data_IF_739447467663
#
_entry.id   IF_739447467663
#
_cell.length_a   1.000
_cell.length_b   1.000
_cell.length_c   1.000
_cell.angle_alpha   90.00
_cell.angle_beta   90.00
_cell.angle_gamma   90.00
#
_symmetry.space_group_name_H-M   'P 1'
#
loop_
_entity.id
_entity.type
_entity.pdbx_description
1 polymer ?
#
# COMPACT_ATOMS: atom_id res chain seq x y z
N UNK A 1 20.98 -17.98 2.37
CA UNK A 1 19.94 -17.65 2.22
C UNK A 1 19.09 -17.43 3.48
N UNK A 2 17.64 -16.93 3.70
CA UNK A 2 16.93 -16.69 4.89
C UNK A 2 18.37 -16.68 5.91
N UNK A 3 18.76 -15.80 5.97
CA UNK A 3 19.62 -15.73 7.13
C UNK A 3 19.16 -15.57 8.87
N UNK A 4 17.43 -15.02 8.17
CA UNK A 4 17.05 -15.15 9.91
C UNK A 4 16.66 -16.15 10.61
N UNK A 5 16.34 -17.23 9.83
CA UNK A 5 15.99 -18.75 10.14
C UNK A 5 17.17 -19.32 11.01
N UNK A 6 18.72 -19.12 10.93
CA UNK A 6 20.14 -19.83 11.16
C UNK A 6 19.61 -18.86 12.72
N UNK A 7 19.60 -17.55 13.05
CA UNK A 7 19.39 -16.62 14.00
C UNK A 7 17.95 -16.84 14.72
N UNK A 8 17.17 -17.54 14.60
CA UNK A 8 15.98 -18.52 15.17
C UNK A 8 16.79 -19.37 16.30
N UNK A 9 17.54 -20.33 15.38
CA UNK A 9 18.19 -21.72 15.85
C UNK A 9 18.89 -21.21 16.52
N UNK A 10 19.85 -20.43 16.17
CA UNK A 10 21.18 -20.14 17.05
C UNK A 10 21.41 -19.07 16.93
N UNK A 11 21.43 -17.95 18.07
CA UNK A 11 21.37 -16.35 18.13
C UNK A 11 22.92 -16.36 18.26
N UNK A 12 23.60 -17.10 18.49
CA UNK A 12 25.38 -16.84 18.48
C UNK A 12 26.11 -16.88 17.01
N UNK A 13 24.99 -17.34 15.88
CA UNK A 13 25.67 -17.43 14.56
C UNK A 13 26.17 -16.21 14.66
N UNK A 14 25.56 -15.13 13.99
CA UNK A 14 25.92 -13.63 14.42
C UNK A 14 27.27 -12.81 14.62
N UNK A 15 27.83 -14.04 16.22
CA UNK A 15 29.33 -13.47 16.58
C UNK A 15 30.15 -14.62 15.41
N UNK A 16 29.74 -15.96 15.62
CA UNK A 16 30.42 -16.32 14.36
C UNK A 16 30.57 -16.09 12.82
N UNK A 17 29.50 -15.37 12.25
CA UNK A 17 29.82 -14.50 11.36
C UNK A 17 30.37 -13.59 11.21
N UNK A 18 30.99 -13.05 12.30
CA UNK A 18 31.54 -11.61 12.93
C UNK A 18 33.40 -12.17 12.37
N UNK A 19 33.23 -13.07 13.25
CA UNK A 19 34.39 -14.11 13.00
C UNK A 19 35.25 -14.70 11.33
N UNK A 20 34.27 -15.11 10.99
CA UNK A 20 34.57 -15.27 9.06
C UNK A 20 34.66 -14.13 8.19
N UNK A 21 34.18 -12.93 8.98
CA UNK A 21 34.55 -11.72 8.11
C UNK A 21 35.52 -11.06 8.00
N UNK A 22 36.34 -10.86 9.77
CA UNK A 22 37.59 -10.10 9.83
C UNK A 22 38.46 -11.16 10.10
N UNK A 23 38.39 -12.68 9.92
CA UNK A 23 39.57 -13.45 9.90
C UNK A 23 39.38 -14.34 8.60
N UNK A 24 38.85 -14.80 8.07
CA UNK A 24 38.71 -15.85 7.27
C UNK A 24 38.55 -14.73 5.62
N UNK A 25 37.57 -13.59 5.88
CA UNK A 25 37.38 -12.79 4.51
C UNK A 25 38.47 -12.04 4.05
N UNK A 26 38.85 -11.84 5.51
CA UNK A 26 39.34 -9.64 5.20
C UNK A 26 40.73 -9.87 3.80
N UNK A 27 41.55 -11.09 3.83
CA UNK A 27 42.22 -10.65 2.34
C UNK A 27 41.89 -11.47 1.39
N UNK A 28 40.37 -11.64 1.15
CA UNK A 28 40.07 -12.68 0.22
C UNK A 28 39.32 -11.57 -0.83
N UNK A 29 38.85 -12.35 -2.27
CA UNK A 29 37.96 -11.61 -3.01
C UNK A 29 36.52 -11.89 -2.90
N UNK A 30 35.86 -12.78 -1.80
CA UNK A 30 34.68 -13.07 -1.26
C UNK A 30 34.21 -12.20 -1.00
N UNK A 31 32.90 -12.13 -1.37
CA UNK A 31 31.78 -11.47 -0.94
C UNK A 31 30.44 -12.08 -0.13
N UNK A 32 30.38 -12.00 0.96
CA UNK A 32 29.18 -12.44 1.51
C UNK A 32 28.15 -11.86 1.23
N UNK A 33 26.80 -12.20 1.11
CA UNK A 33 25.61 -11.64 0.88
C UNK A 33 24.23 -12.42 1.92
N UNK A 34 24.33 -11.68 2.93
CA UNK A 34 23.34 -12.38 3.71
C UNK A 34 21.59 -11.89 3.62
N UNK A 35 20.67 -12.83 2.68
CA UNK A 35 19.24 -12.71 2.46
C UNK A 35 18.59 -13.17 3.71
N UNK A 36 17.46 -11.99 3.81
CA UNK A 36 16.32 -12.42 4.90
C UNK A 36 15.11 -11.72 4.56
N UNK A 37 13.85 -12.25 4.69
CA UNK A 37 12.52 -11.95 4.16
C UNK A 37 12.05 -11.61 5.66
N UNK A 38 12.38 -11.84 6.97
CA UNK A 38 11.92 -10.83 8.29
C UNK A 38 12.96 -10.07 8.21
N UNK A 39 12.35 -8.84 7.69
CA UNK A 39 12.85 -7.39 8.24
C UNK A 39 13.53 -7.03 9.32
N UNK A 40 12.21 -7.28 10.41
CA UNK A 40 12.27 -7.06 11.82
C UNK A 40 13.49 -7.65 12.50
N UNK A 41 13.68 -8.76 11.91
CA UNK A 41 15.21 -9.59 12.38
C UNK A 41 16.52 -8.95 11.50
N UNK A 42 16.41 -9.24 10.45
CA UNK A 42 17.55 -8.57 9.83
C UNK A 42 17.77 -7.06 10.46
N UNK A 43 17.27 -6.21 11.08
CA UNK A 43 16.91 -4.80 11.23
C UNK A 43 17.72 -5.06 12.90
N UNK A 44 17.07 -5.56 13.79
CA UNK A 44 17.18 -6.34 15.46
C UNK A 44 18.46 -6.46 15.56
N UNK A 45 19.13 -7.89 15.05
CA UNK A 45 19.73 -8.85 15.22
C UNK A 45 20.77 -8.19 13.92
N UNK A 46 20.97 -7.91 12.80
CA UNK A 46 22.03 -7.88 11.66
C UNK A 46 22.68 -6.53 11.48
N UNK A 47 21.37 -5.79 11.75
CA UNK A 47 21.92 -4.32 11.38
C UNK A 47 21.91 -3.20 12.09
N UNK A 48 21.16 -3.62 13.18
CA UNK A 48 21.59 -2.70 14.75
C UNK A 48 22.98 -2.49 15.06
N UNK A 49 23.19 -1.20 15.82
CA UNK A 49 23.97 -1.02 16.54
C UNK A 49 25.34 -1.98 17.25
N UNK A 50 24.45 -2.46 18.50
CA UNK A 50 24.89 -3.76 19.35
C UNK A 50 25.00 -5.35 18.30
N UNK A 51 24.80 -5.17 17.09
CA UNK A 51 24.95 -6.32 16.16
C UNK A 51 26.56 -6.36 15.93
N UNK A 52 27.36 -7.34 16.48
CA UNK A 52 28.39 -7.75 15.69
C UNK A 52 29.13 -7.75 14.28
N UNK A 53 27.84 -7.34 13.77
CA UNK A 53 28.08 -7.68 11.96
C UNK A 53 27.78 -5.60 11.94
N UNK A 54 27.56 -4.98 12.25
CA UNK A 54 27.20 -3.53 11.93
C UNK A 54 28.22 -2.84 11.39
N UNK A 55 29.34 -3.23 11.84
CA UNK A 55 30.57 -2.31 11.57
C UNK A 55 31.45 -3.12 10.18
N UNK A 56 30.63 -4.28 9.71
CA UNK A 56 31.44 -4.66 8.86
C UNK A 56 30.54 -4.96 7.28
N UNK A 57 29.22 -4.14 7.78
CA UNK A 57 28.41 -4.09 6.45
C UNK A 57 28.86 -3.04 5.28
N UNK A 58 29.16 -3.37 4.28
CA UNK A 58 29.50 -2.41 3.26
C UNK A 58 27.93 -2.13 2.42
N UNK A 59 27.47 -2.37 2.12
CA UNK A 59 26.12 -2.15 1.56
C UNK A 59 24.67 -3.29 2.30
N UNK A 60 23.30 -2.19 2.05
CA UNK A 60 22.24 -2.99 2.47
C UNK A 60 21.31 -1.98 1.43
N UNK A 61 20.62 -3.42 0.98
CA UNK A 61 19.47 -3.34 0.11
C UNK A 61 18.03 -3.93 0.68
N UNK A 62 17.25 -3.17 0.44
CA UNK A 62 16.04 -3.34 1.18
C UNK A 62 15.11 -3.34 -0.03
N UNK A 63 14.92 -4.32 -0.86
CA UNK A 63 14.20 -4.88 -1.78
C UNK A 63 12.82 -4.66 -1.89
N UNK A 64 12.17 -3.12 -2.76
CA UNK A 64 10.62 -3.14 -2.48
C UNK A 64 10.08 -4.15 -4.00
N UNK A 65 8.85 -3.80 -3.60
CA UNK A 65 7.81 -4.17 -5.15
C UNK A 65 8.50 -3.31 -5.81
N UNK A 66 8.60 -3.72 -7.87
CA UNK A 66 7.78 -2.82 -8.74
C UNK A 66 6.86 -1.81 -8.73
N UNK A 67 7.13 -0.68 -9.42
CA UNK A 67 7.21 0.25 -9.47
C UNK A 67 5.43 0.34 -10.65
N UNK A 68 4.22 1.00 -10.38
CA UNK A 68 3.26 0.52 -11.36
C UNK A 68 3.61 0.52 -12.96
N UNK A 69 4.49 1.36 -13.44
CA UNK A 69 5.15 1.44 -14.84
C UNK A 69 5.47 0.01 -15.37
N UNK A 70 6.61 -0.63 -14.83
CA UNK A 70 7.17 -1.82 -14.31
C UNK A 70 6.25 -2.69 -15.18
N UNK A 71 5.23 -2.65 -14.49
CA UNK A 71 4.20 -3.84 -14.48
C UNK A 71 4.30 -4.34 -15.88
N UNK A 72 4.02 -3.10 -16.91
CA UNK A 72 4.07 -2.87 -18.42
C UNK A 72 4.83 -4.16 -18.98
N UNK A 73 6.25 -3.60 -18.53
CA UNK A 73 6.84 -5.07 -18.92
C UNK A 73 6.20 -6.63 -18.93
N UNK A 74 5.53 -7.12 -18.11
CA UNK A 74 5.23 -8.50 -17.91
C UNK A 74 3.97 -8.35 -18.79
N UNK A 75 3.38 -7.38 -19.02
CA UNK A 75 1.61 -7.37 -19.76
C UNK A 75 1.93 -6.51 -20.72
N UNK A 76 2.93 -6.61 -22.14
CA UNK A 76 3.07 -5.47 -23.01
C UNK A 76 1.72 -5.61 -23.60
N UNK A 77 0.97 -6.12 -23.80
CA UNK A 77 -0.55 -5.92 -24.88
C UNK A 77 -1.21 -5.55 -24.05
N UNK A 78 -1.41 -5.14 -22.40
CA UNK A 78 -2.63 -5.00 -21.57
C UNK A 78 -3.19 -3.58 -21.53
N UNK A 79 -4.05 -3.21 -21.68
CA UNK A 79 -4.22 -1.77 -21.52
C UNK A 79 -4.10 -1.02 -20.40
N UNK A 80 -3.94 0.19 -20.18
CA UNK A 80 -4.06 0.71 -18.54
C UNK A 80 -4.49 0.58 -17.68
N UNK A 81 -6.25 0.40 -18.03
CA UNK A 81 -7.14 0.14 -17.02
C UNK A 81 -6.83 -1.64 -16.42
N UNK A 82 -6.32 -2.48 -17.60
CA UNK A 82 -6.07 -3.71 -17.09
C UNK A 82 -4.86 -3.74 -16.19
N UNK A 83 -3.98 -2.89 -16.68
CA UNK A 83 -2.48 -2.87 -15.65
C UNK A 83 -3.04 -2.75 -14.02
N UNK A 84 -3.98 -1.58 -14.48
CA UNK A 84 -4.61 -1.15 -12.50
C UNK A 84 -5.08 -2.37 -12.12
N UNK A 85 -6.04 -2.89 -12.90
CA UNK A 85 -6.93 -4.27 -12.42
C UNK A 85 -5.78 -5.64 -12.04
N UNK A 86 -4.74 -5.73 -12.87
CA UNK A 86 -3.39 -6.59 -12.28
C UNK A 86 -2.95 -6.12 -11.13
N UNK A 87 -2.66 -4.96 -11.26
CA UNK A 87 -1.82 -4.40 -10.05
C UNK A 87 -2.75 -4.51 -9.09
N UNK A 88 -4.16 -4.21 -8.96
CA UNK A 88 -4.99 -4.60 -7.82
C UNK A 88 -4.83 -6.03 -7.42
N UNK A 89 -4.64 -6.79 -8.57
CA UNK A 89 -4.51 -8.11 -7.80
C UNK A 89 -2.93 -8.06 -6.92
N UNK A 90 -2.17 -7.92 -8.08
CA UNK A 90 -0.68 -8.79 -7.62
C UNK A 90 0.45 -7.90 -7.16
N UNK A 91 -0.15 -6.22 -7.48
CA UNK A 91 0.69 -5.13 -6.94
C UNK A 91 1.25 -5.40 -7.28
N UNK A 92 3.02 -5.07 -7.21
CA UNK A 92 4.09 -5.02 -7.55
C UNK A 92 5.19 -6.28 -7.37
N UNK A 93 4.71 -7.25 -7.01
CA UNK A 93 5.64 -8.46 -6.45
C UNK A 93 5.75 -9.23 -7.80
N UNK A 94 6.58 -9.38 -7.82
CA UNK A 94 6.96 -10.32 -9.32
C UNK A 94 6.63 -11.55 -9.19
N UNK A 95 6.81 -12.68 -8.40
CA UNK A 95 6.24 -13.62 -7.92
C UNK A 95 4.80 -13.77 -8.44
N UNK A 96 3.64 -12.75 -7.91
CA UNK A 96 2.11 -13.27 -8.06
C UNK A 96 1.83 -12.41 -10.02
N UNK A 97 3.15 -11.34 -10.41
CA UNK A 97 3.04 -11.08 -11.61
C UNK A 97 3.00 -12.38 -12.74
N UNK A 98 4.46 -12.98 -12.17
CA UNK A 98 4.31 -14.08 -12.99
C UNK A 98 3.20 -15.47 -13.07
N UNK A 99 2.56 -15.64 -12.33
CA UNK A 99 1.07 -16.24 -12.26
C UNK A 99 0.40 -15.84 -13.00
N UNK A 100 -0.25 -14.44 -13.08
CA UNK A 100 -1.24 -13.98 -13.88
C UNK A 100 -0.92 -14.05 -15.46
N UNK A 101 -1.38 -14.36 -16.63
CA UNK A 101 -2.15 -14.56 -17.60
C UNK A 101 -2.93 -13.60 -18.36
N UNK A 102 -2.28 -13.29 -19.40
CA UNK A 102 -3.32 -12.06 -20.12
C UNK A 102 -4.18 -13.21 -21.34
N UNK A 103 -5.59 -12.46 -21.21
CA UNK A 103 -6.61 -11.44 -20.40
C UNK A 103 -6.58 -11.81 -19.03
N UNK A 104 -6.36 -10.93 -18.23
CA UNK A 104 -6.79 -10.71 -16.74
C UNK A 104 -7.44 -11.75 -16.05
N UNK A 105 -9.31 -11.53 -16.46
CA UNK A 105 -10.37 -12.11 -16.22
C UNK A 105 -10.76 -13.70 -16.67
N UNK A 106 -10.03 -14.01 -17.76
CA UNK A 106 -10.13 -15.34 -18.18
C UNK A 106 -9.02 -16.19 -17.41
N UNK A 107 -7.96 -15.08 -17.14
CA UNK A 107 -6.89 -16.04 -16.43
C UNK A 107 -7.40 -16.82 -15.09
N UNK A 108 -7.91 -15.59 -13.90
CA UNK A 108 -8.70 -15.37 -13.16
C UNK A 108 -9.95 -16.19 -13.05
N UNK A 109 -10.86 -16.49 -14.00
CA UNK A 109 -11.74 -17.23 -13.85
C UNK A 109 -10.79 -18.71 -13.99
N UNK A 110 -10.40 -19.42 -14.83
CA UNK A 110 -9.39 -20.80 -14.78
C UNK A 110 -8.69 -20.24 -13.84
N UNK A 111 -8.18 -19.80 -12.99
CA UNK A 111 -7.36 -20.07 -11.73
C UNK A 111 -8.03 -20.60 -10.72
N UNK A 112 -10.01 -19.69 -10.72
CA UNK A 112 -10.55 -20.13 -9.37
C UNK A 112 -10.50 -21.47 -9.66
N UNK A 113 -10.84 -21.96 -10.80
CA UNK A 113 -11.65 -23.39 -10.72
C UNK A 113 -10.06 -24.59 -10.76
N UNK A 114 -9.34 -23.94 -10.32
CA UNK A 114 -8.23 -24.97 -10.27
C UNK A 114 -8.17 -25.30 -8.63
N UNK A 115 -8.34 -27.06 -8.69
CA UNK A 115 -7.87 -27.51 -7.06
C UNK A 115 -6.53 -27.14 -6.72
N UNK A 116 -5.62 -27.29 -7.47
CA UNK A 116 -4.07 -26.95 -7.24
C UNK A 116 -3.80 -25.29 -6.78
N UNK A 117 -4.77 -24.72 -7.11
CA UNK A 117 -4.64 -23.20 -7.16
C UNK A 117 -3.27 -22.38 -6.00
N UNK A 118 -2.35 -21.69 -6.56
CA UNK A 118 -1.64 -20.74 -5.47
C UNK A 118 -2.93 -19.78 -4.37
N UNK A 119 -3.85 -19.88 -5.21
CA UNK A 119 -5.02 -18.69 -4.30
C UNK A 119 -5.62 -18.90 -3.24
N UNK A 120 -5.63 -20.68 -2.77
CA UNK A 120 -5.87 -21.05 -1.99
C UNK A 120 -4.79 -21.37 -1.09
N UNK A 121 -3.44 -21.49 -1.00
CA UNK A 121 -2.80 -21.44 -0.18
C UNK A 121 -1.84 -20.52 0.24
N UNK A 122 -1.22 -19.58 -0.70
CA UNK A 122 -0.08 -19.03 -0.58
C UNK A 122 -0.32 -18.03 1.00
N UNK A 123 -1.13 -17.37 1.00
CA UNK A 123 -1.42 -16.72 2.36
C UNK A 123 -1.58 -17.46 3.53
N UNK A 124 -1.95 -18.64 3.47
CA UNK A 124 -1.71 -19.39 4.86
C UNK A 124 -0.21 -19.80 5.35
N UNK A 125 0.54 -20.46 4.14
CA UNK A 125 2.33 -20.43 4.02
C UNK A 125 2.94 -19.15 4.73
N UNK A 126 2.19 -17.92 3.98
CA UNK A 126 3.09 -16.80 4.72
C UNK A 126 2.82 -16.45 5.76
N UNK A 127 1.58 -16.78 6.58
CA UNK A 127 1.23 -16.58 7.83
C UNK A 127 1.61 -17.56 8.78
N UNK A 128 1.41 -18.59 8.48
CA UNK A 128 2.36 -19.92 9.18
C UNK A 128 3.94 -19.56 9.60
N UNK A 129 4.42 -18.98 8.38
CA UNK A 129 5.93 -18.63 8.30
C UNK A 129 6.29 -17.52 9.58
N UNK A 130 5.06 -17.04 9.70
CA UNK A 130 5.60 -15.54 10.44
C UNK A 130 4.56 -15.60 12.18
N UNK A 131 3.94 -16.34 11.60
CA UNK A 131 2.90 -16.43 13.44
C UNK A 131 2.46 -17.75 13.57
N UNK A 132 2.46 -18.60 14.91
CA UNK A 132 2.04 -19.41 15.57
C UNK A 132 0.63 -20.18 15.62
N UNK A 133 0.13 -18.49 15.66
CA UNK A 133 -1.50 -18.65 16.04
C UNK A 133 -1.62 -17.90 14.92
N UNK A 134 -2.54 -18.06 13.81
CA UNK A 134 -2.77 -17.25 12.88
C UNK A 134 -4.29 -16.38 12.82
N UNK A 135 -5.29 -17.13 13.27
CA UNK A 135 -6.32 -17.14 13.17
C UNK A 135 -7.02 -15.51 13.90
N UNK A 136 -6.38 -14.64 14.92
CA UNK A 136 -6.73 -13.62 15.16
C UNK A 136 -5.97 -12.49 13.84
N UNK A 137 -5.20 -12.94 13.58
CA UNK A 137 -4.66 -12.18 12.51
C UNK A 137 -5.36 -11.79 10.98
N UNK A 138 -5.58 -13.33 11.05
CA UNK A 138 -6.22 -13.36 9.70
C UNK A 138 -8.39 -12.76 9.72
N UNK A 139 -8.53 -12.93 11.24
CA UNK A 139 -9.63 -11.87 10.96
C UNK A 139 -9.60 -10.61 11.44
N UNK A 140 -8.19 -9.60 11.83
CA UNK A 140 -8.25 -8.21 11.45
C UNK A 140 -7.85 -8.26 10.56
N UNK A 141 -6.92 -8.73 9.17
CA UNK A 141 -6.68 -8.42 7.76
C UNK A 141 -8.19 -8.41 7.57
N UNK A 142 -8.85 -9.34 7.43
CA UNK A 142 -10.22 -9.50 6.91
C UNK A 142 -11.21 -8.53 7.15
N UNK A 143 -11.07 -7.81 8.26
CA UNK A 143 -11.61 -6.55 9.31
C UNK A 143 -11.14 -5.21 8.09
N UNK A 144 -9.41 -5.39 8.16
CA UNK A 144 -9.06 -4.13 6.98
C UNK A 144 -9.48 -4.25 5.78
N UNK A 145 -9.44 -5.91 5.79
CA UNK A 145 -9.88 -5.44 3.90
C UNK A 145 -11.39 -5.06 3.55
N UNK A 146 -11.85 -5.04 4.59
CA UNK A 146 -13.43 -4.46 4.60
C UNK A 146 -13.48 -3.09 4.67
N UNK A 147 -12.52 -2.34 5.27
CA UNK A 147 -12.26 -0.92 5.24
C UNK A 147 -12.59 -0.46 6.52
N UNK A 148 -12.78 -1.76 7.24
CA UNK A 148 -12.50 -1.18 9.05
C UNK A 148 -10.65 -0.76 9.25
N UNK A 149 -10.61 0.85 9.03
CA UNK A 149 -9.32 1.49 9.25
C UNK A 149 -8.69 1.69 10.36
N UNK A 150 -10.01 1.72 11.33
CA UNK A 150 -9.57 2.64 12.59
C UNK A 150 -9.66 1.58 14.12
N UNK A 151 -8.92 1.53 14.65
CA UNK A 151 -9.12 0.55 16.07
C UNK A 151 -9.98 0.13 16.41
N UNK A 152 -11.20 1.07 16.37
CA UNK A 152 -12.68 0.73 17.23
C UNK A 152 -13.26 -0.10 16.29
N UNK A 153 -13.26 0.32 14.67
CA UNK A 153 -13.94 -0.39 13.23
C UNK A 153 -12.80 -1.82 13.76
N UNK A 154 -11.99 -2.09 13.53
CA UNK A 154 -11.68 -3.55 13.69
C UNK A 154 -11.76 -4.26 14.93
N UNK A 155 -11.82 -3.87 15.98
CA UNK A 155 -12.61 -4.42 17.45
C UNK A 155 -13.93 -5.14 17.25
N UNK A 156 -15.03 -4.13 16.65
CA UNK A 156 -15.87 -4.15 16.34
C UNK A 156 -16.52 -5.08 14.89
N UNK A 157 -15.60 -5.14 14.25
CA UNK A 157 -15.93 -6.26 13.45
C UNK A 157 -15.91 -7.66 13.77
N UNK A 158 -14.37 -7.39 13.55
CA UNK A 158 -13.62 -8.74 14.74
C UNK A 158 -14.97 -9.27 16.28
N UNK A 159 -15.73 -9.12 16.70
CA UNK A 159 -16.31 -9.30 17.59
C UNK A 159 -15.57 -9.22 19.05
N UNK A 160 -14.20 -8.66 18.97
CA UNK A 160 -13.28 -8.61 20.45
C UNK A 160 -13.58 -7.32 21.65
N UNK A 161 -14.78 -7.86 21.97
CA UNK A 161 -15.60 -7.25 23.39
C UNK A 161 -14.29 -7.36 24.28
N UNK A 162 -13.58 -6.11 24.64
CA UNK A 162 -12.70 -6.12 25.90
C UNK A 162 -11.08 -6.81 25.65
N UNK A 163 -10.97 -7.55 24.45
CA UNK A 163 -10.07 -8.05 23.94
C UNK A 163 -8.83 -6.75 23.63
N UNK A 164 -7.68 -6.83 23.74
CA UNK A 164 -6.40 -5.95 23.31
C UNK A 164 -5.92 -6.40 22.13
N UNK A 165 -6.55 -5.71 21.12
CA UNK A 165 -5.54 -5.69 19.68
C UNK A 165 -4.84 -5.45 19.41
N UNK A 166 -4.11 -4.21 20.10
CA UNK A 166 -2.79 -3.74 19.37
C UNK A 166 -1.85 -4.44 19.54
N UNK A 167 -1.20 -5.93 20.32
CA UNK A 167 -0.36 -6.69 20.47
C UNK A 167 -0.47 -7.22 18.62
N UNK A 168 -1.96 -7.62 18.30
CA UNK A 168 -1.88 -7.96 17.02
C UNK A 168 -0.88 -6.79 15.98
N UNK A 169 -1.63 -5.92 16.22
CA UNK A 169 -1.53 -4.76 15.37
C UNK A 169 -0.16 -4.90 14.97
N UNK A 170 0.42 -4.34 16.43
CA UNK A 170 2.00 -4.02 16.01
C UNK A 170 2.97 -5.45 15.38
N UNK A 171 2.57 -6.72 15.71
CA UNK A 171 3.09 -7.94 14.75
C UNK A 171 2.74 -7.72 13.07
N UNK A 172 1.51 -7.28 13.25
CA UNK A 172 0.98 -7.32 11.47
C UNK A 172 2.22 -6.18 10.93
N UNK A 173 2.37 -4.88 11.75
CA UNK A 173 2.97 -3.97 11.25
C UNK A 173 4.25 -4.18 11.13
N UNK A 174 4.98 -4.91 11.84
CA UNK A 174 6.50 -5.52 12.20
C UNK A 174 6.94 -6.66 11.65
N UNK A 175 6.23 -7.39 10.74
CA UNK A 175 6.17 -7.82 9.69
C UNK A 175 5.14 -7.23 8.27
N UNK A 176 5.36 -6.54 8.17
CA UNK A 176 4.62 -5.75 6.77
C UNK A 176 3.89 -5.99 6.18
N UNK A 177 2.59 -6.83 6.88
CA UNK A 177 1.84 -7.47 6.87
C UNK A 177 0.42 -6.01 6.30
N UNK A 178 0.91 -4.70 7.40
CA UNK A 178 0.05 -3.69 7.91
C UNK A 178 0.50 -2.83 7.80
N UNK A 179 0.16 -1.49 7.27
CA UNK A 179 0.99 0.08 7.47
C UNK A 179 -0.25 0.83 8.11
N UNK A 180 0.10 1.86 8.98
CA UNK A 180 -0.08 2.57 10.39
C UNK A 180 -0.35 4.23 9.50
N UNK A 181 -0.60 4.45 8.80
CA UNK A 181 -0.34 5.53 8.40
C UNK A 181 -1.46 6.96 9.02
N UNK A 182 -0.40 7.90 9.33
CA UNK A 182 -0.95 8.86 10.24
C UNK A 182 -1.57 10.32 9.61
N UNK A 183 -2.93 11.15 9.56
CA UNK A 183 -2.67 12.37 8.92
C UNK A 183 -0.84 13.07 8.51
N UNK A 184 -1.19 13.97 7.39
CA UNK A 184 -0.02 14.42 7.41
C UNK A 184 0.50 15.78 8.73
N UNK A 185 -0.49 16.39 8.74
CA UNK A 185 -0.33 17.14 9.97
C UNK A 185 -0.74 16.50 11.74
N UNK A 186 -0.41 14.87 11.70
CA UNK A 186 -1.08 14.59 12.84
C UNK A 186 0.40 14.78 13.86
N UNK A 187 0.17 15.03 15.28
CA UNK A 187 1.11 14.80 16.18
C UNK A 187 1.60 13.44 16.41
N UNK A 188 2.41 13.23 16.42
CA UNK A 188 3.42 11.73 16.95
C UNK A 188 2.57 11.05 18.00
N UNK A 189 1.67 11.68 18.58
CA UNK A 189 0.56 10.76 19.61
C UNK A 189 -0.73 10.57 19.00
N UNK A 190 -1.00 11.06 18.10
CA UNK A 190 -2.16 10.59 17.31
C UNK A 190 -2.95 9.51 17.46
N UNK A 191 -4.29 9.94 17.89
CA UNK A 191 -5.19 8.37 17.89
C UNK A 191 -6.29 8.49 16.41
N UNK A 192 -5.60 9.42 15.46
CA UNK A 192 -6.31 9.28 14.29
C UNK A 192 -5.45 8.58 13.43
N UNK A 193 -4.24 7.61 13.63
CA UNK A 193 -4.28 6.83 12.83
C UNK A 193 -4.63 5.52 12.39
N UNK A 194 -4.62 5.34 10.37
CA UNK A 194 -5.71 4.58 10.44
C UNK A 194 -4.49 3.07 9.93
N UNK A 195 -5.19 2.11 9.49
CA UNK A 195 -4.57 0.47 9.57
C UNK A 195 -4.98 0.04 7.81
N UNK A 196 -3.57 -0.28 7.29
CA UNK A 196 -4.06 -0.17 5.80
C UNK A 196 -3.04 -1.58 5.47
N UNK A 197 -3.74 -2.66 4.77
CA UNK A 197 -2.92 -3.73 4.31
C UNK A 197 -2.15 -3.43 3.36
N UNK A 198 -0.44 -3.70 3.61
CA UNK A 198 0.49 -3.06 2.64
C UNK A 198 0.40 -3.72 1.20
N UNK A 199 0.17 -5.46 1.22
CA UNK A 199 0.69 -6.04 -0.18
C UNK A 199 -0.88 -5.81 -0.99
N UNK A 200 -0.85 -5.69 -2.09
CA UNK A 200 -2.39 -5.81 -2.87
C UNK A 200 -3.04 -7.44 -3.14
N UNK A 201 -1.76 -8.35 -3.05
CA UNK A 201 -2.27 -9.98 -3.27
C UNK A 201 -2.78 -10.23 -2.07
N UNK A 202 -2.45 -9.83 -0.83
CA UNK A 202 -3.35 -10.41 0.95
C UNK A 202 -4.14 -9.42 1.13
N UNK A 203 -4.39 -7.88 0.50
CA UNK A 203 -5.95 -7.42 0.34
C UNK A 203 -6.78 -8.01 -0.23
N UNK A 204 -6.44 -8.42 -1.40
CA UNK A 204 -7.44 -9.04 -2.76
C UNK A 204 -7.87 -10.30 -2.36
N UNK A 205 -6.95 -11.06 -1.49
CA UNK A 205 -7.14 -12.50 -1.01
C UNK A 205 -8.14 -12.38 0.35
N UNK A 206 -8.15 -11.62 1.07
CA UNK A 206 -9.02 -10.94 2.15
C UNK A 206 -10.25 -10.80 1.86
N UNK A 207 -9.79 -9.79 0.67
CA UNK A 207 -11.81 -9.25 0.58
C UNK A 207 -12.33 -10.19 -0.48
N UNK A 208 -11.87 -10.82 -1.90
CA UNK A 208 -12.19 -11.96 -2.20
C UNK A 208 -12.07 -13.82 -2.32
N UNK A 209 -11.10 -13.96 -1.50
CA UNK A 209 -10.82 -15.34 -1.83
C UNK A 209 -11.31 -16.02 -0.14
N UNK A 210 -10.81 -15.37 0.56
CA UNK A 210 -11.45 -15.75 2.11
C UNK A 210 -12.79 -15.65 2.40
N UNK A 211 -13.32 -15.32 2.27
CA UNK A 211 -14.73 -15.12 2.57
C UNK A 211 -14.99 -16.28 1.88
N UNK A 212 -15.08 -16.56 0.54
CA UNK A 212 -15.24 -17.41 -0.66
C UNK A 212 -14.92 -19.10 -0.58
N UNK A 213 -13.62 -19.59 0.18
CA UNK A 213 -13.24 -20.34 0.05
C UNK A 213 -13.95 -21.59 -0.50
N UNK A 214 -15.07 -22.08 0.77
CA UNK A 214 -16.13 -22.98 0.65
C UNK A 214 -16.42 -22.85 -0.57
N UNK A 215 -16.95 -21.55 -1.45
CA UNK A 215 -17.68 -22.11 -2.92
C UNK A 215 -17.04 -21.97 -3.96
N UNK A 216 -15.95 -21.34 -4.00
CA UNK A 216 -14.55 -21.70 -4.51
C UNK A 216 -14.47 -23.32 -4.75
N UNK A 217 -14.36 -23.67 -3.49
CA UNK A 217 -14.45 -25.09 -3.51
C UNK A 217 -14.98 -25.94 -4.54
N UNK A 218 -16.07 -25.38 -4.21
CA UNK A 218 -17.76 -26.49 -4.71
C UNK A 218 -17.68 -25.76 -5.97
N UNK A 219 -16.91 -25.05 -6.67
CA UNK A 219 -17.34 -24.33 -8.07
C UNK A 219 -18.23 -23.50 -8.13
N UNK A 220 -18.73 -23.22 -7.49
CA UNK A 220 -19.62 -21.80 -7.24
C UNK A 220 -19.02 -20.04 -7.63
N UNK A 221 -18.65 -19.82 -6.89
CA UNK A 221 -17.60 -18.68 -7.01
C UNK A 221 -17.17 -18.65 -8.43
N UNK A 222 -17.51 -17.41 -8.90
CA UNK A 222 -16.58 -17.06 -10.11
C UNK A 222 -15.74 -16.13 -10.43
N UNK A 223 -14.90 -15.23 -11.60
CA UNK A 223 -14.71 -14.56 -11.32
C UNK A 223 -15.26 -13.07 -11.61
N UNK A 224 -16.60 -13.44 -12.09
CA UNK A 224 -17.53 -12.59 -12.26
C UNK A 224 -18.17 -12.12 -10.75
N UNK A 225 -17.83 -12.56 -10.19
CA UNK A 225 -18.64 -12.40 -8.51
C UNK A 225 -17.61 -11.19 -7.99
N UNK A 226 -15.90 -11.39 -8.58
CA UNK A 226 -15.28 -10.56 -7.96
C UNK A 226 -15.58 -9.46 -8.64
N UNK A 227 -15.80 -9.14 -9.79
CA UNK A 227 -15.75 -8.04 -10.97
C UNK A 227 -16.49 -6.80 -10.65
N UNK A 228 -18.15 -7.70 -9.80
CA UNK A 228 -19.00 -6.89 -9.54
C UNK A 228 -18.60 -5.45 -8.15
N UNK A 229 -17.57 -5.75 -8.00
CA UNK A 229 -17.14 -4.86 -6.29
C UNK A 229 -15.57 -4.71 -7.08
N UNK A 230 -15.24 -5.06 -7.89
CA UNK A 230 -13.61 -5.02 -8.26
C UNK A 230 -13.39 -3.32 -8.48
N UNK A 231 -14.24 -2.84 -9.47
CA UNK A 231 -13.86 -0.83 -9.33
C UNK A 231 -13.70 -0.08 -7.98
N UNK A 232 -14.84 -0.75 -6.78
CA UNK A 232 -14.84 -0.08 -5.91
C UNK A 232 -13.86 -0.22 -5.16
N UNK A 233 -12.85 -1.85 -5.54
CA UNK A 233 -11.65 -1.93 -4.41
C UNK A 233 -10.48 -1.48 -5.60
N UNK A 234 -10.74 -1.29 -6.53
CA UNK A 234 -9.28 -0.32 -7.19
C UNK A 234 -9.05 1.13 -6.61
N UNK A 235 -10.31 1.41 -6.17
CA UNK A 235 -10.26 2.94 -5.70
C UNK A 235 -8.88 2.87 -4.64
N UNK A 236 -8.24 2.09 -3.89
CA UNK A 236 -7.66 2.28 -2.85
C UNK A 236 -6.31 1.93 -3.82
N UNK A 237 -6.12 0.83 -4.78
CA UNK A 237 -5.04 0.53 -5.69
C UNK A 237 -4.96 1.90 -6.46
N UNK A 238 -5.68 2.83 -7.12
CA UNK A 238 -5.10 3.48 -7.73
C UNK A 238 -4.51 4.86 -6.91
N UNK A 239 -5.47 5.12 -5.98
CA UNK A 239 -4.66 6.29 -4.75
C UNK A 239 -3.29 5.91 -5.06
N UNK A 240 -2.96 4.19 -4.30
CA UNK A 240 -1.28 3.90 -4.51
C UNK A 240 -0.88 4.31 -5.46
N UNK A 241 -0.91 4.02 -6.52
CA UNK A 241 -0.68 4.37 -8.57
C UNK A 241 -0.60 5.97 -8.63
N UNK A 242 -1.72 7.05 -8.23
CA UNK A 242 -1.42 8.37 -8.29
C UNK A 242 -0.16 8.14 -7.38
N UNK A 243 0.02 8.18 -5.95
CA UNK A 243 1.03 8.50 -5.47
C UNK A 243 2.16 8.04 -5.64
N UNK A 244 2.57 7.52 -6.63
CA UNK A 244 4.08 6.56 -7.35
C UNK A 244 3.81 8.19 -8.35
N UNK A 245 2.90 7.95 -8.93
CA UNK A 245 3.16 9.42 -10.23
C UNK A 245 3.02 10.56 -9.93
N UNK A 246 3.01 11.08 -8.66
CA UNK A 246 3.08 12.48 -7.86
C UNK A 246 4.62 12.58 -7.31
N UNK A 247 5.26 11.34 -7.28
CA UNK A 247 6.45 11.61 -6.84
C UNK A 247 7.69 11.17 -7.65
N UNK A 248 6.89 10.47 -9.27
CA UNK A 248 8.06 10.31 -10.07
C UNK A 248 8.06 11.76 -11.00
N UNK A 249 6.65 12.39 -10.59
CA UNK A 249 6.81 13.35 -11.87
C UNK A 249 6.65 14.59 -11.12
N UNK A 250 7.66 14.60 -9.72
CA UNK A 250 7.85 16.04 -8.12
C UNK A 250 8.27 16.66 -9.22
N UNK A 251 9.00 16.90 -10.23
CA UNK A 251 9.18 18.42 -10.86
C UNK A 251 8.75 18.98 -11.83
N UNK A 252 7.49 18.18 -12.65
CA UNK A 252 6.30 18.68 -13.43
C UNK A 252 5.34 19.09 -12.30
N UNK A 253 5.21 19.01 -10.99
CA UNK A 253 4.25 19.41 -9.61
C UNK A 253 4.42 21.37 -9.40
N UNK A 254 3.50 21.89 -9.32
CA UNK A 254 3.55 22.97 -9.22
C UNK A 254 5.09 23.98 -8.11
N UNK A 255 5.25 22.90 -7.60
CA UNK A 255 6.25 22.91 -6.43
C UNK A 255 7.12 21.53 -6.30
N UNK A 256 7.78 21.69 -5.94
CA UNK A 256 9.07 20.06 -5.19
C UNK A 256 8.30 20.20 -3.97
N UNK A 257 7.36 18.99 -3.80
CA UNK A 257 7.06 18.49 -2.26
C UNK A 257 8.38 18.38 -1.31
N UNK A 258 8.11 18.96 -0.04
CA UNK A 258 9.13 18.30 1.07
C UNK A 258 8.63 17.08 1.88
N UNK A 259 7.33 17.27 1.63
CA UNK A 259 6.42 16.08 2.62
C UNK A 259 5.23 16.07 1.23
N UNK A 260 4.88 14.90 2.11
CA UNK A 260 3.47 14.11 1.05
C UNK A 260 2.60 13.30 1.62
N UNK A 261 1.59 13.30 1.99
CA UNK A 261 0.83 12.09 2.85
C UNK A 261 -0.55 12.41 2.79
N UNK A 262 -1.89 11.58 3.55
CA UNK A 262 -2.87 11.43 3.44
C UNK A 262 -3.08 12.45 4.43
N UNK A 263 -4.53 12.63 4.41
CA UNK A 263 -4.97 14.39 5.17
C UNK A 263 -6.21 13.70 5.81
N UNK A 264 -6.84 13.33 7.00
CA UNK A 264 -8.42 13.68 7.12
C UNK A 264 -8.16 14.09 8.60
N UNK A 265 -9.68 14.12 9.28
CA UNK A 265 -9.82 15.34 10.30
C UNK A 265 -11.38 15.06 10.55
N UNK A 266 -11.25 16.05 11.44
CA UNK A 266 -13.17 16.61 11.46
C UNK A 266 -13.30 17.70 11.10
N UNK A 267 -14.70 18.00 10.95
CA UNK A 267 -15.17 18.90 10.44
C UNK A 267 -16.04 19.58 11.70
N UNK A 268 -15.67 20.78 12.14
CA UNK A 268 -16.10 21.43 13.49
C UNK A 268 -17.39 21.43 13.24
N UNK A 269 -18.25 21.41 14.02
CA UNK A 269 -20.05 21.73 13.76
C UNK A 269 -21.05 20.96 13.01
N UNK A 270 -19.97 20.18 12.24
CA UNK A 270 -21.11 19.07 11.26
C UNK A 270 -21.73 18.31 12.31
N UNK A 271 -22.81 17.75 11.45
CA UNK A 271 -23.71 16.84 11.91
C UNK A 271 -23.04 15.57 12.06
N UNK A 272 -22.98 14.64 13.05
CA UNK A 272 -23.21 13.11 13.70
C UNK A 272 -22.80 12.49 12.06
N UNK A 273 -21.74 12.04 11.46
CA UNK A 273 -21.57 11.18 10.10
C UNK A 273 -21.65 12.41 9.01
N UNK A 274 -20.95 13.58 9.32
CA UNK A 274 -20.80 14.67 8.14
C UNK A 274 -19.76 15.05 8.71
N UNK A 275 -19.16 14.59 9.69
CA UNK A 275 -18.35 15.13 10.88
C UNK A 275 -16.57 15.29 10.56
N UNK A 276 -16.04 14.50 9.58
CA UNK A 276 -14.81 14.00 8.46
C UNK A 276 -14.68 14.27 7.31
N UNK A 277 -13.35 14.91 7.12
CA UNK A 277 -13.08 15.16 5.97
C UNK A 277 -11.79 14.32 5.18
N UNK A 278 -12.00 14.06 4.33
CA UNK A 278 -10.42 13.24 3.99
C UNK A 278 -10.20 13.51 2.50
N UNK A 279 -8.56 13.82 2.50
CA UNK A 279 -8.07 14.36 1.19
C UNK A 279 -6.65 13.50 0.86
N UNK A 280 -7.12 12.64 -0.43
CA UNK A 280 -6.37 11.28 -0.97
C UNK A 280 -5.13 11.59 -0.60
N UNK A 281 -4.36 12.70 -1.50
CA UNK A 281 -3.19 13.46 -1.02
C UNK A 281 -2.62 14.57 -0.63
N UNK A 282 -1.93 14.94 -0.19
CA UNK A 282 -1.74 16.44 0.42
C UNK A 282 -0.05 16.60 0.15
N UNK A 283 0.44 17.31 -0.73
CA UNK A 283 1.81 17.50 -0.78
C UNK A 283 2.26 19.14 -0.46
N UNK A 284 3.34 19.19 0.71
CA UNK A 284 3.76 20.24 1.24
C UNK A 284 5.35 20.84 0.66
N UNK A 285 5.62 22.23 0.57
CA UNK A 285 6.74 22.53 0.92
C UNK A 285 6.81 23.39 2.04
N UNK A 286 7.59 23.36 2.61
CA UNK A 286 7.64 24.08 4.26
C UNK A 286 8.17 25.47 3.85
N UNK A 287 9.75 25.21 3.23
CA UNK A 287 10.38 26.67 2.73
C UNK A 287 9.31 27.42 1.96
N UNK A 288 8.61 27.17 1.07
CA UNK A 288 7.90 28.34 0.01
C UNK A 288 6.85 28.43 0.35
N UNK A 289 6.21 27.62 1.34
CA UNK A 289 4.57 27.26 2.36
C UNK A 289 3.76 27.21 0.89
N UNK A 290 3.79 26.16 0.20
CA UNK A 290 2.86 25.85 -0.76
C UNK A 290 2.29 24.46 -0.56
N UNK A 291 1.37 24.34 -1.14
CA UNK A 291 0.39 23.26 -0.98
C UNK A 291 -0.38 22.70 -1.86
N UNK A 292 0.06 21.33 -2.15
CA UNK A 292 -1.19 20.92 -3.42
C UNK A 292 -1.96 19.94 -2.44
N UNK A 293 -3.37 19.95 -3.24
CA UNK A 293 -4.57 19.22 -2.37
C UNK A 293 -4.49 18.38 -3.79
N UNK A 294 -5.30 17.07 -3.28
CA UNK A 294 -5.49 16.07 -4.71
C UNK A 294 -6.14 15.21 -4.20
N UNK A 295 -7.15 14.67 -5.09
CA UNK A 295 -8.08 13.45 -5.32
C UNK A 295 -7.91 12.77 -6.36
N UNK A 296 -8.14 11.05 -5.99
CA UNK A 296 -7.95 10.51 -6.70
C UNK A 296 -9.09 9.63 -7.25
N UNK A 297 -9.34 9.85 -8.60
CA UNK A 297 -10.72 8.92 -8.86
C UNK A 297 -10.85 7.72 -9.84
N UNK A 298 -10.89 6.39 -9.51
CA UNK A 298 -10.91 5.35 -10.71
C UNK A 298 -12.37 5.12 -11.23
N UNK A 299 -12.86 6.41 -11.99
CA UNK A 299 -13.88 6.59 -12.87
C UNK A 299 -13.66 7.44 -13.84
N UNK A 300 -14.21 7.53 -15.56
CA UNK A 300 -14.14 8.18 -16.49
C UNK A 300 -14.96 9.94 -16.11
N UNK A 301 -14.41 11.10 -15.81
CA UNK A 301 -14.91 12.17 -15.39
C UNK A 301 -15.33 12.95 -16.69
N UNK A 302 -16.29 13.55 -16.82
CA UNK A 302 -16.76 14.54 -17.92
C UNK A 302 -16.56 16.29 -17.02
N UNK A 303 -16.59 17.21 -17.86
CA UNK A 303 -16.04 18.32 -17.33
C UNK A 303 -17.11 19.12 -15.94
N UNK A 304 -18.38 18.70 -16.07
CA UNK A 304 -18.98 18.92 -14.72
C UNK A 304 -18.51 18.12 -13.61
N UNK A 305 -18.51 16.88 -13.63
CA UNK A 305 -18.20 15.89 -12.84
C UNK A 305 -16.32 16.20 -12.57
N UNK A 306 -15.63 16.58 -13.08
CA UNK A 306 -14.35 17.51 -12.82
C UNK A 306 -14.84 18.83 -11.76
N UNK A 307 -15.25 19.67 -12.37
CA UNK A 307 -15.77 20.83 -11.85
C UNK A 307 -16.32 20.61 -9.72
N UNK A 308 -16.93 19.89 -9.89
CA UNK A 308 -17.70 19.42 -8.32
C UNK A 308 -16.50 18.63 -7.89
N UNK A 309 -16.15 17.64 -8.22
CA UNK A 309 -15.12 17.23 -6.88
C UNK A 309 -14.32 17.93 -6.87
N UNK A 310 -13.66 19.27 -7.98
CA UNK A 310 -12.81 20.17 -7.47
C UNK A 310 -13.51 21.40 -6.51
N UNK A 311 -14.41 21.46 -6.18
CA UNK A 311 -15.15 22.18 -5.43
C UNK A 311 -15.34 21.31 -4.03
N UNK A 312 -15.91 20.29 -4.50
CA UNK A 312 -15.45 19.83 -2.94
C UNK A 312 -14.13 19.23 -2.36
N UNK A 313 -13.35 19.29 -3.02
CA UNK A 313 -11.84 19.44 -2.57
C UNK A 313 -11.60 20.87 -2.23
N UNK A 314 -11.94 21.46 -3.08
CA UNK A 314 -11.40 23.08 -2.15
C UNK A 314 -12.14 23.37 -1.01
N UNK A 315 -13.51 22.94 -0.83
CA UNK A 315 -14.33 22.79 0.65
C UNK A 315 -13.33 22.23 1.55
N UNK A 316 -13.08 21.04 1.81
CA UNK A 316 -12.24 20.29 2.52
C UNK A 316 -10.96 20.71 2.60
N UNK A 317 -10.40 21.44 1.50
CA UNK A 317 -9.02 22.36 2.14
C UNK A 317 -8.97 23.19 3.74
N UNK A 318 -10.01 24.08 3.52
CA UNK A 318 -10.30 24.82 4.30
C UNK A 318 -10.33 24.42 5.48
N UNK A 319 -10.39 23.43 5.85
CA UNK A 319 -10.30 22.42 7.49
C UNK A 319 -8.97 22.19 7.72
N UNK A 320 -7.97 22.36 6.50
CA UNK A 320 -6.43 21.83 6.54
C UNK A 320 -6.00 22.52 7.43
N UNK A 321 -5.23 22.71 8.29
CA UNK A 321 -4.48 23.78 8.79
C UNK A 321 -3.38 23.73 9.30
N UNK A 322 -2.47 24.42 8.37
CA UNK A 322 -0.92 24.48 7.84
C UNK A 322 -1.01 26.12 7.41
N UNK A 323 -0.35 26.87 7.96
CA UNK A 323 -0.18 27.96 7.16
C UNK A 323 -0.94 28.66 6.28
N UNK A 324 -2.49 28.61 6.95
CA UNK A 324 -3.56 29.27 6.27
C UNK A 324 -3.48 31.16 5.80
N UNK A 325 -2.68 31.68 6.57
CA UNK A 325 -2.57 32.68 6.07
C UNK A 325 -1.40 33.47 5.57
N UNK A 326 -0.87 32.44 4.83
CA UNK A 326 0.46 32.59 4.36
C UNK A 326 0.49 31.49 2.85
N UNK A 327 -0.24 30.65 2.77
CA UNK A 327 0.34 29.22 1.82
C UNK A 327 -0.48 29.77 0.50
N UNK A 328 0.32 29.23 -0.42
CA UNK A 328 -0.02 29.29 -1.85
C UNK A 328 -0.90 27.89 -2.06
N UNK A 329 -1.81 27.86 -2.49
CA UNK A 329 -2.58 27.04 -2.76
C UNK A 329 -2.98 25.98 -3.75
N UNK A 330 -2.83 24.93 -4.40
CA UNK A 330 -2.78 24.23 -5.51
C UNK A 330 -4.02 23.44 -5.28
N UNK A 331 -4.57 22.52 -6.42
CA UNK A 331 -5.86 21.82 -6.28
C UNK A 331 -5.24 20.78 -8.28
N UNK A 332 -5.78 19.63 -7.67
CA UNK A 332 -5.24 18.63 -8.82
C UNK A 332 -6.20 17.61 -8.35
N UNK A 333 -6.96 16.92 -9.66
CA UNK A 333 -7.79 15.55 -9.52
C UNK A 333 -6.91 14.60 -10.64
N UNK A 334 -6.58 13.47 -10.07
CA UNK A 334 -6.27 12.55 -10.89
C UNK A 334 -7.44 11.66 -11.22
N UNK A 335 -7.45 10.90 -12.26
CA UNK A 335 -8.55 10.36 -12.71
C UNK A 335 -8.16 9.21 -13.85
N UNK A 336 -9.30 8.21 -14.15
CA UNK A 336 -9.10 7.15 -14.97
C UNK A 336 -9.26 7.48 -16.41
N UNK A 337 -9.91 8.68 -16.40
CA UNK A 337 -10.36 9.11 -17.53
C UNK A 337 -10.72 10.83 -17.34
N UNK A 338 -10.41 11.78 -18.05
CA UNK A 338 -10.76 13.27 -17.66
C UNK A 338 -10.96 13.60 -19.34
N UNK A 339 -12.00 13.56 -19.54
CA UNK A 339 -13.17 14.45 -20.80
C UNK A 339 -12.23 15.87 -20.84
N UNK A 340 -11.63 16.44 -22.01
CA UNK A 340 -11.11 17.78 -22.66
C UNK A 340 -10.26 17.88 -21.39
N UNK A 341 -9.31 17.23 -21.09
CA UNK A 341 -8.34 17.31 -19.66
C UNK A 341 -7.12 18.66 -20.12
N UNK A 342 -6.87 18.56 -21.48
CA UNK A 342 -6.44 19.72 -22.18
C UNK A 342 -6.97 21.31 -21.84
N UNK A 343 -8.38 21.44 -21.90
CA UNK A 343 -8.75 22.70 -21.94
C UNK A 343 -9.03 22.85 -20.17
N UNK A 344 -9.16 22.03 -19.44
CA UNK A 344 -8.97 22.13 -17.76
C UNK A 344 -7.62 22.75 -17.41
N UNK A 345 -6.42 22.19 -17.69
CA UNK A 345 -5.10 22.47 -17.76
C UNK A 345 -4.86 23.98 -18.17
N UNK A 346 -5.49 24.50 -19.16
CA UNK A 346 -5.34 25.69 -19.58
C UNK A 346 -5.98 26.92 -18.59
N UNK A 347 -7.44 26.28 -17.89
CA UNK A 347 -7.87 27.36 -16.69
C UNK A 347 -6.74 27.21 -15.58
N UNK A 348 -5.78 26.68 -15.38
CA UNK A 348 -4.91 26.52 -14.30
C UNK A 348 -4.78 25.27 -13.69
N UNK A 349 -5.78 24.21 -14.02
CA UNK A 349 -6.10 23.12 -12.91
C UNK A 349 -5.06 21.89 -13.33
N UNK A 350 -4.75 21.14 -11.94
CA UNK A 350 -4.01 20.04 -12.67
C UNK A 350 -4.75 19.17 -12.52
N UNK A 351 -5.44 18.42 -13.85
CA UNK A 351 -6.01 17.25 -14.30
C UNK A 351 -5.00 16.49 -15.08
N UNK A 352 -5.29 14.92 -14.39
CA UNK A 352 -4.10 14.01 -14.82
C UNK A 352 -5.24 12.92 -15.11
N UNK A 353 -4.83 11.34 -15.81
CA UNK A 353 -4.95 10.49 -16.16
C UNK A 353 -4.75 9.43 -16.37
N UNK A 354 -5.13 8.43 -16.85
CA UNK A 354 -4.08 6.95 -17.34
C UNK A 354 -3.22 7.23 -18.13
N UNK A 355 -3.62 8.52 -19.18
CA UNK A 355 -2.76 8.49 -20.39
C UNK A 355 -1.58 9.01 -20.13
N UNK A 356 -1.41 9.60 -18.85
CA UNK A 356 -0.16 10.60 -18.38
C UNK A 356 0.97 9.51 -17.63
N UNK A 357 0.38 8.52 -17.29
CA UNK A 357 1.11 7.28 -16.49
C UNK A 357 2.24 6.63 -17.53
N UNK A 358 2.55 7.07 -18.41
CA UNK A 358 3.09 6.64 -19.57
C UNK A 358 4.97 6.74 -19.31
#
# INVERSE_FOLDING_TARGET
>A
DEFPNLIKENPKIVSEFQRIVDVILKDTKTKLILLGSSISMMESRVLSYDSPLFGRKTGQIKLKSMKFREIKNFFPDASAKELVEICGFAGGVPFYLEKVLYPFWEWMEKELKRTDSFLKTEIDFLMKYEFSETRTYKKILEAIAFGNTQLGEIKDYCGFKGTDITPYLKNLIETEFVNKISPLFATVQSRKSRYYIKDNFVRFWFKFIYPNISFIEEGIFSADEIKKNYSTYLGGTYEKICFEFLIENIDSMPFRFTKIGRQYGSIPLAKKGENQYEIDWVGINEATKEILFVECKWKDLNEEEFRKILNELKEKAKFVEWNNDNRKEYFGIIAKRIENKEKLRKEGFRAFDLEDFK
#
